data_IF_341709465892
#
_entry.id   IF_341709465892
#
_cell.length_a   1.000
_cell.length_b   1.000
_cell.length_c   1.000
_cell.angle_alpha   90.00
_cell.angle_beta   90.00
_cell.angle_gamma   90.00
#
_symmetry.space_group_name_H-M   'P 1'
#
loop_
_entity.id
_entity.type
_entity.pdbx_description
1 polymer ?
#
# COMPACT_ATOMS: atom_id res chain seq x y z
N UNK A 1 -1.52 29.58 2.77
CA UNK A 1 -0.89 29.79 4.17
C UNK A 1 0.47 28.80 3.82
N UNK A 2 1.03 28.98 4.66
CA UNK A 2 2.28 27.68 4.09
C UNK A 2 2.29 26.84 5.10
N UNK A 3 2.15 25.47 4.71
CA UNK A 3 2.48 24.48 5.60
C UNK A 3 3.44 24.84 6.68
N UNK A 4 3.19 24.00 7.45
CA UNK A 4 4.08 23.71 8.92
C UNK A 4 5.32 23.43 8.23
N UNK A 5 6.68 23.21 9.02
CA UNK A 5 7.86 22.87 9.21
C UNK A 5 7.45 21.12 9.34
N UNK A 6 6.74 20.72 10.27
CA UNK A 6 6.22 19.41 10.67
C UNK A 6 5.90 19.02 9.42
N UNK A 7 4.75 19.40 8.75
CA UNK A 7 4.53 18.75 7.61
C UNK A 7 5.19 18.55 6.35
N UNK A 8 6.30 19.37 5.96
CA UNK A 8 6.82 19.34 5.05
C UNK A 8 7.94 17.74 5.55
N UNK A 9 7.93 17.83 6.36
CA UNK A 9 9.19 16.70 6.77
C UNK A 9 8.35 15.35 7.36
N UNK A 10 7.23 15.50 7.01
CA UNK A 10 6.84 14.37 7.92
C UNK A 10 7.07 12.63 7.68
N UNK A 11 7.64 12.57 5.92
CA UNK A 11 7.88 11.53 5.68
C UNK A 11 9.16 10.74 6.98
N UNK A 12 10.11 11.79 7.21
CA UNK A 12 11.41 11.60 7.91
C UNK A 12 11.08 11.26 9.28
N UNK A 13 9.82 11.98 9.31
CA UNK A 13 9.11 12.24 11.14
C UNK A 13 8.73 10.70 11.12
N UNK A 14 8.06 9.82 10.23
CA UNK A 14 7.73 8.21 10.27
C UNK A 14 8.80 7.65 10.07
N UNK A 15 10.01 8.09 9.18
CA UNK A 15 10.95 7.18 9.34
C UNK A 15 11.65 7.21 10.83
N UNK A 16 11.94 8.17 11.49
CA UNK A 16 12.56 8.23 12.26
C UNK A 16 11.39 7.69 13.67
N UNK A 17 10.49 7.44 13.48
CA UNK A 17 9.11 6.42 14.60
C UNK A 17 9.30 5.37 14.82
N UNK A 18 9.65 5.02 13.25
CA UNK A 18 9.57 3.39 12.98
C UNK A 18 11.18 3.19 13.19
N UNK A 19 12.03 3.49 12.86
CA UNK A 19 13.52 3.26 13.68
C UNK A 19 13.51 3.08 14.89
N UNK A 20 12.69 4.22 15.66
CA UNK A 20 12.88 4.10 17.38
C UNK A 20 12.41 2.35 17.96
N UNK A 21 11.20 2.48 17.00
CA UNK A 21 10.54 1.68 17.53
C UNK A 21 10.55 0.10 17.17
N UNK A 22 11.48 0.09 16.22
CA UNK A 22 11.92 -1.22 15.32
C UNK A 22 12.95 -1.46 16.32
N UNK A 23 14.25 -0.47 16.40
CA UNK A 23 15.27 -0.84 17.87
C UNK A 23 15.15 -1.09 18.89
N UNK A 24 14.01 -1.12 19.44
CA UNK A 24 13.27 -1.21 20.57
C UNK A 24 12.98 -2.88 20.65
N UNK A 25 12.30 -3.22 19.68
CA UNK A 25 11.84 -4.49 19.27
C UNK A 25 13.32 -5.31 19.02
N UNK A 26 14.25 -4.86 18.13
CA UNK A 26 15.56 -5.61 18.12
C UNK A 26 15.90 -5.90 19.67
N UNK A 27 16.34 -4.73 20.48
CA UNK A 27 16.77 -5.05 21.69
C UNK A 27 16.04 -6.19 22.70
N UNK A 28 14.73 -6.10 22.64
CA UNK A 28 13.51 -7.12 23.13
C UNK A 28 13.71 -8.25 22.15
N UNK A 29 14.41 -8.71 21.04
CA UNK A 29 14.47 -9.77 21.03
C UNK A 29 15.80 -10.32 20.95
N UNK A 30 16.68 -9.65 21.13
CA UNK A 30 17.96 -9.89 21.59
C UNK A 30 17.87 -10.60 23.37
N UNK A 31 16.66 -10.22 24.05
CA UNK A 31 16.37 -10.44 25.58
C UNK A 31 15.87 -11.74 25.44
N UNK A 32 15.01 -11.65 24.47
CA UNK A 32 13.98 -13.21 24.51
C UNK A 32 14.59 -14.26 23.68
N UNK A 33 15.17 -14.21 22.71
CA UNK A 33 15.62 -15.04 21.68
C UNK A 33 16.97 -14.52 20.86
N UNK A 34 18.13 -14.53 20.90
CA UNK A 34 19.36 -13.87 19.63
C UNK A 34 18.93 -14.50 18.58
N UNK A 35 18.59 -15.79 18.20
CA UNK A 35 18.65 -16.21 16.91
C UNK A 35 16.99 -15.57 16.27
N UNK A 36 16.43 -14.50 17.02
CA UNK A 36 15.24 -13.42 16.30
C UNK A 36 15.57 -12.51 16.03
N UNK A 37 16.32 -11.76 16.08
CA UNK A 37 16.73 -10.48 15.79
C UNK A 37 17.40 -10.60 14.50
N UNK A 38 17.49 -11.73 14.25
CA UNK A 38 18.05 -12.00 12.24
C UNK A 38 16.28 -11.93 11.70
N UNK A 39 15.24 -12.27 12.20
CA UNK A 39 14.08 -11.67 11.44
C UNK A 39 13.69 -10.05 11.73
N UNK A 40 14.26 -9.86 13.01
CA UNK A 40 14.12 -8.40 13.27
C UNK A 40 14.76 -7.60 12.43
N UNK A 41 15.76 -7.59 12.27
CA UNK A 41 16.56 -7.09 10.96
C UNK A 41 16.23 -7.54 10.14
N UNK A 42 15.54 -8.36 9.72
CA UNK A 42 15.02 -8.34 8.01
C UNK A 42 14.28 -7.41 8.07
N UNK A 43 12.77 -7.29 8.71
CA UNK A 43 11.75 -6.66 9.06
C UNK A 43 12.07 -5.31 8.87
N UNK A 44 13.41 -4.60 9.70
CA UNK A 44 13.74 -3.80 9.71
C UNK A 44 14.22 -3.34 8.37
N UNK A 45 15.16 -3.60 7.98
CA UNK A 45 15.75 -3.47 6.50
C UNK A 45 14.36 -3.27 5.71
N UNK A 46 13.19 -3.80 5.76
CA UNK A 46 12.19 -3.90 4.40
C UNK A 46 11.92 -2.25 4.82
N UNK A 47 11.34 -2.42 6.43
CA UNK A 47 10.62 -1.21 6.83
C UNK A 47 11.50 0.31 6.33
N UNK A 48 12.42 0.18 6.61
CA UNK A 48 13.48 1.45 6.34
C UNK A 48 14.15 1.28 5.12
N UNK A 49 14.39 0.50 4.23
CA UNK A 49 14.77 0.57 3.18
C UNK A 49 13.77 1.82 1.96
N UNK A 50 13.05 2.30 2.24
CA UNK A 50 12.15 3.48 2.06
C UNK A 50 10.75 3.25 1.20
N UNK A 51 10.55 4.35 0.71
CA UNK A 51 8.57 3.97 0.56
C UNK A 51 8.24 5.67 0.53
N UNK A 52 7.01 6.01 -0.24
CA UNK A 52 6.52 7.12 -0.27
C UNK A 52 5.56 7.48 0.87
N UNK A 53 5.26 6.65 1.94
CA UNK A 53 5.06 6.55 3.57
C UNK A 53 3.17 7.21 3.30
N UNK A 54 2.74 6.47 2.27
CA UNK A 54 1.42 7.63 1.34
C UNK A 54 0.47 7.18 2.58
N UNK A 55 0.44 5.94 3.68
CA UNK A 55 -1.04 5.55 4.02
C UNK A 55 -0.47 6.41 5.30
N UNK A 56 1.00 6.33 6.25
CA UNK A 56 1.03 7.52 7.21
C UNK A 56 0.58 8.96 7.01
N UNK A 57 0.76 8.96 5.45
CA UNK A 57 0.84 11.01 5.56
C UNK A 57 -0.69 11.04 5.12
N UNK A 58 -1.41 10.21 4.65
CA UNK A 58 -2.96 10.25 4.06
C UNK A 58 -3.55 10.13 5.89
N UNK A 59 -3.18 9.25 6.71
CA UNK A 59 -3.52 9.71 8.03
C UNK A 59 -3.52 10.80 9.21
N UNK A 60 -2.09 11.19 8.55
CA UNK A 60 -1.62 12.37 8.99
C UNK A 60 -2.69 13.34 8.80
N UNK A 61 -2.45 13.70 7.27
CA UNK A 61 -3.68 14.82 6.67
C UNK A 61 -5.19 14.48 6.95
N UNK A 62 -5.44 13.37 7.28
CA UNK A 62 -7.30 13.24 8.07
C UNK A 62 -7.11 13.92 9.66
N UNK A 63 -6.25 13.52 10.51
CA UNK A 63 -5.94 14.44 11.80
C UNK A 63 -6.05 16.33 11.77
N UNK A 64 -4.91 16.08 10.41
CA UNK A 64 -5.06 18.12 10.23
C UNK A 64 -5.99 18.56 9.74
N UNK A 65 -7.12 18.02 8.65
CA UNK A 65 -8.49 17.96 8.56
C UNK A 65 -9.46 17.92 9.76
N UNK A 66 -8.93 17.73 10.91
CA UNK A 66 -9.99 17.77 11.58
C UNK A 66 -9.78 18.38 12.76
N UNK A 67 -8.60 19.95 12.42
CA UNK A 67 -8.34 20.29 13.50
C UNK A 67 -7.34 20.11 14.36
N UNK A 68 -6.52 18.75 13.71
CA UNK A 68 -5.13 18.49 14.35
C UNK A 68 -4.02 19.66 14.53
N UNK A 69 -2.89 20.36 15.63
CA UNK A 69 -2.48 21.22 15.54
C UNK A 69 -1.03 20.51 15.18
N UNK A 70 0.17 20.49 14.86
CA UNK A 70 1.46 19.91 14.60
C UNK A 70 2.50 20.31 15.83
N UNK A 71 1.93 21.74 16.44
CA UNK A 71 3.10 22.44 17.61
C UNK A 71 1.91 21.83 19.22
N UNK A 72 1.06 20.86 18.64
CA UNK A 72 0.64 20.47 20.13
C UNK A 72 1.19 19.31 20.72
N UNK A 73 1.04 18.99 22.15
CA UNK A 73 2.13 17.87 22.74
C UNK A 73 1.13 16.48 22.13
N UNK A 74 0.74 15.91 21.64
CA UNK A 74 -0.22 15.19 21.26
C UNK A 74 0.36 14.73 19.58
N UNK A 75 1.38 15.88 19.40
CA UNK A 75 1.08 15.73 17.84
C UNK A 75 2.39 14.03 17.40
N UNK A 76 3.46 14.26 18.56
CA UNK A 76 4.25 12.78 18.17
C UNK A 76 3.70 11.93 18.47
N UNK A 77 2.31 11.61 19.63
CA UNK A 77 1.60 10.80 19.40
C UNK A 77 0.82 9.99 18.66
N UNK A 78 0.36 11.04 17.67
CA UNK A 78 -0.33 11.13 16.52
C UNK A 78 0.48 10.26 15.64
N UNK A 79 1.53 10.98 15.57
CA UNK A 79 2.64 10.53 14.00
C UNK A 79 3.04 8.84 14.76
N UNK A 80 3.20 8.47 16.17
CA UNK A 80 3.88 7.04 16.29
C UNK A 80 2.49 6.48 15.80
N UNK A 81 1.30 6.80 16.06
CA UNK A 81 -0.04 6.13 16.10
C UNK A 81 -0.21 5.77 14.81
N UNK A 82 0.04 6.87 13.59
CA UNK A 82 -0.25 6.66 12.05
C UNK A 82 1.06 6.00 11.71
N UNK A 83 2.05 6.39 11.97
CA UNK A 83 3.48 5.23 11.71
C UNK A 83 3.61 3.51 11.80
N UNK A 84 2.38 3.36 12.79
CA UNK A 84 2.15 1.77 12.43
C UNK A 84 1.54 1.01 11.14
N UNK A 85 0.71 2.18 10.29
CA UNK A 85 0.61 1.60 8.96
C UNK A 85 1.37 0.99 8.65
N UNK A 86 2.99 1.22 8.85
CA UNK A 86 3.72 0.80 7.26
C UNK A 86 4.02 -0.38 8.06
N UNK A 87 3.60 -0.87 9.86
CA UNK A 87 4.13 -2.07 9.79
C UNK A 87 3.11 -3.21 9.30
N UNK A 88 1.69 -2.70 8.87
CA UNK A 88 0.79 -3.33 8.06
C UNK A 88 1.01 -3.47 6.71
N UNK A 89 1.85 -2.08 6.18
CA UNK A 89 2.24 -2.40 4.90
C UNK A 89 3.16 -3.64 4.89
N UNK A 90 4.16 -3.94 6.12
CA UNK A 90 5.44 -4.96 5.51
C UNK A 90 4.54 -5.97 5.57
N UNK A 91 3.75 -6.48 6.71
CA UNK A 91 3.16 -7.71 6.45
C UNK A 91 2.53 -8.08 5.23
N UNK A 92 1.33 -6.92 4.45
CA UNK A 92 0.94 -7.09 3.57
C UNK A 92 1.82 -7.00 2.09
N UNK A 93 3.01 -6.63 1.90
CA UNK A 93 3.46 -6.30 1.20
C UNK A 93 4.72 -7.74 1.20
N UNK A 94 5.14 -8.54 2.30
CA UNK A 94 6.07 -9.60 2.42
C UNK A 94 5.11 -10.74 2.54
N UNK A 95 3.95 -11.13 2.45
CA UNK A 95 3.49 -11.85 2.02
C UNK A 95 2.72 -11.64 0.57
N UNK A 96 2.11 -10.81 -0.18
CA UNK A 96 2.15 -10.40 -1.08
C UNK A 96 3.20 -11.07 -2.34
N UNK A 97 4.30 -10.99 -1.77
CA UNK A 97 5.92 -11.22 -2.31
C UNK A 97 5.23 -12.68 -2.75
N UNK A 98 5.37 -13.68 -0.87
CA UNK A 98 5.61 -15.18 -1.37
C UNK A 98 4.41 -15.63 -2.53
N UNK A 99 3.32 -14.96 -2.12
CA UNK A 99 1.63 -15.45 -2.53
C UNK A 99 2.16 -15.37 -3.83
N UNK A 100 2.60 -14.01 -4.49
CA UNK A 100 3.13 -14.23 -6.02
C UNK A 100 4.46 -14.66 -6.78
N UNK A 101 5.36 -15.40 -5.61
CA UNK A 101 6.68 -15.57 -5.97
C UNK A 101 7.23 -15.14 -6.43
N UNK A 102 7.38 -13.62 -5.91
CA UNK A 102 8.21 -12.37 -6.50
C UNK A 102 9.83 -12.24 -5.94
N UNK A 103 10.80 -12.32 -6.87
CA UNK A 103 11.83 -12.60 -6.54
C UNK A 103 12.76 -11.12 -5.36
N UNK A 104 12.10 -9.66 -6.66
CA UNK A 104 12.64 -8.94 -5.73
C UNK A 104 11.78 -7.85 -5.37
N UNK A 105 11.75 -7.15 -4.95
CA UNK A 105 10.84 -5.70 -4.37
C UNK A 105 11.99 -4.66 -4.46
N UNK A 106 11.55 -3.47 -5.13
CA UNK A 106 12.52 -2.07 -4.87
C UNK A 106 13.93 -2.35 -5.13
N UNK A 107 13.96 -3.27 -5.88
CA UNK A 107 15.76 -4.06 -6.76
C UNK A 107 16.44 -4.60 -5.65
N UNK A 108 15.99 -5.07 -4.70
CA UNK A 108 15.79 -6.27 -3.41
C UNK A 108 15.36 -7.07 -3.39
N UNK A 109 15.99 -7.73 -3.08
CA UNK A 109 15.39 -9.52 -2.85
C UNK A 109 14.39 -9.86 -1.93
N UNK A 110 13.42 -10.31 -1.93
CA UNK A 110 12.03 -10.82 -1.18
C UNK A 110 12.48 -11.27 -0.23
N UNK A 111 11.46 -11.35 1.23
CA UNK A 111 12.32 -11.49 2.46
C UNK A 111 12.38 -12.92 2.20
N UNK A 112 11.21 -13.65 1.66
CA UNK A 112 11.72 -15.57 1.57
C UNK A 112 12.72 -15.33 0.53
N UNK A 113 13.33 -14.94 -0.80
CA UNK A 113 14.69 -15.00 -1.09
C UNK A 113 15.74 -14.79 -0.09
N UNK A 114 16.22 -13.79 0.64
CA UNK A 114 16.96 -13.56 1.55
C UNK A 114 16.80 -14.53 2.53
N UNK A 115 15.54 -15.30 2.85
CA UNK A 115 16.11 -15.88 4.25
C UNK A 115 16.43 -17.08 3.34
N UNK A 116 15.76 -18.09 1.99
CA UNK A 116 16.50 -18.62 1.47
C UNK A 116 18.27 -18.60 1.40
N UNK A 117 18.35 -17.63 1.05
CA UNK A 117 19.82 -17.08 0.41
C UNK A 117 20.22 -17.63 1.91
N UNK A 118 20.38 -17.23 3.25
CA UNK A 118 20.75 -17.01 4.34
C UNK A 118 21.13 -18.54 4.68
N UNK A 119 20.25 -19.15 4.54
CA UNK A 119 20.35 -20.78 5.08
C UNK A 119 21.16 -21.51 4.46
N UNK A 120 21.17 -20.90 2.62
CA UNK A 120 22.29 -22.32 2.12
C UNK A 120 24.01 -21.24 2.25
N UNK A 121 23.96 -20.03 2.37
CA UNK A 121 25.30 -19.70 3.31
C UNK A 121 25.55 -20.00 4.68
N UNK A 122 24.80 -20.51 5.71
CA UNK A 122 25.02 -21.38 6.69
C UNK A 122 24.78 -23.12 6.49
N UNK A 123 24.81 -23.17 5.21
CA UNK A 123 24.50 -24.58 5.46
C UNK A 123 23.55 -25.92 6.10
N UNK A 124 22.46 -25.14 6.25
CA UNK A 124 21.59 -25.48 6.93
C UNK A 124 21.14 -26.81 6.78
N UNK A 125 20.56 -27.65 7.35
CA UNK A 125 19.14 -28.27 7.13
C UNK A 125 18.17 -28.44 6.48
N UNK A 126 17.74 -28.98 5.77
CA UNK A 126 16.74 -28.97 4.94
C UNK A 126 16.41 -28.35 3.57
N UNK A 127 15.18 -27.88 3.14
CA UNK A 127 15.00 -27.25 2.32
C UNK A 127 15.15 -25.68 2.66
N UNK A 128 15.93 -25.00 1.50
CA UNK A 128 16.24 -23.22 1.72
C UNK A 128 14.96 -22.49 1.34
N UNK A 129 14.67 -23.37 0.13
CA UNK A 129 13.36 -22.54 0.03
C UNK A 129 11.96 -22.59 0.79
N UNK A 130 12.24 -24.08 1.82
CA UNK A 130 10.73 -23.80 2.47
C UNK A 130 11.07 -22.63 3.90
N UNK A 131 12.44 -23.33 4.08
CA UNK A 131 12.84 -22.06 5.15
C UNK A 131 13.06 -20.54 4.92
N UNK A 132 13.24 -20.09 3.98
CA UNK A 132 12.53 -18.82 3.27
C UNK A 132 10.88 -18.35 3.50
N UNK A 133 10.26 -19.31 2.92
CA UNK A 133 8.54 -18.95 2.74
C UNK A 133 8.07 -19.00 4.38
N UNK A 134 8.60 -20.02 5.02
CA UNK A 134 8.29 -20.06 6.55
C UNK A 134 8.87 -18.79 7.31
N UNK A 135 10.09 -18.09 6.85
CA UNK A 135 9.92 -16.74 7.57
C UNK A 135 9.79 -15.77 6.90
N UNK A 136 9.35 -15.99 5.77
CA UNK A 136 8.45 -14.42 5.01
C UNK A 136 6.57 -14.42 6.21
N UNK A 137 6.26 -15.79 6.01
CA UNK A 137 5.00 -16.00 6.56
C UNK A 137 5.10 -15.24 8.18
N UNK A 138 6.53 -15.97 8.99
CA UNK A 138 6.65 -15.40 10.58
C UNK A 138 6.86 -14.11 10.60
N UNK A 139 7.79 -13.41 9.72
CA UNK A 139 7.87 -12.06 9.90
C UNK A 139 7.17 -11.07 9.47
N UNK A 140 5.98 -10.83 8.82
CA UNK A 140 4.97 -10.71 8.15
C UNK A 140 3.69 -10.80 9.19
N UNK A 141 3.66 -11.78 10.16
CA UNK A 141 2.75 -12.04 11.23
C UNK A 141 2.95 -11.27 12.54
N UNK A 142 4.55 -11.43 12.51
CA UNK A 142 5.63 -10.07 13.59
C UNK A 142 5.14 -8.85 13.22
N UNK A 143 5.02 -8.47 12.18
CA UNK A 143 4.89 -6.97 11.48
C UNK A 143 3.49 -6.49 11.86
N UNK A 144 2.23 -7.63 11.44
CA UNK A 144 0.68 -7.28 11.45
C UNK A 144 0.82 -6.67 13.19
N UNK A 145 1.38 -7.95 14.23
CA UNK A 145 1.15 -7.84 15.53
C UNK A 145 1.32 -6.58 15.80
N UNK A 146 3.04 -6.20 15.60
CA UNK A 146 3.59 -5.29 16.23
C UNK A 146 3.03 -4.18 15.12
N UNK A 147 2.32 -3.62 14.56
CA UNK A 147 1.10 -2.39 14.21
C UNK A 147 0.30 -2.34 15.16
N UNK A 148 0.04 -3.67 15.82
CA UNK A 148 -0.88 -3.01 16.97
C UNK A 148 -0.68 -2.61 17.97
N UNK A 149 0.46 -3.00 18.15
CA UNK A 149 1.58 -2.63 19.55
C UNK A 149 2.11 -1.25 19.60
N UNK A 150 2.45 -0.80 18.42
CA UNK A 150 2.74 0.15 17.92
C UNK A 150 1.84 1.39 17.87
N UNK A 151 0.93 1.39 17.75
CA UNK A 151 -0.46 1.67 17.52
C UNK A 151 -1.28 2.13 18.95
N UNK A 152 -1.12 0.88 20.15
CA UNK A 152 -1.68 1.31 21.45
C UNK A 152 -0.59 1.44 22.46
N UNK A 153 0.80 1.54 21.73
CA UNK A 153 1.69 2.26 22.89
C UNK A 153 2.11 3.29 22.54
N UNK A 154 1.45 4.12 21.73
CA UNK A 154 1.76 5.58 20.79
C UNK A 154 1.04 6.77 22.34
N UNK A 155 0.21 6.13 23.42
CA UNK A 155 -0.22 6.95 24.41
C UNK A 155 -1.29 7.98 23.81
N UNK A 156 -2.53 7.49 22.80
CA UNK A 156 -3.58 8.32 22.36
C UNK A 156 -4.20 8.12 23.44
N UNK A 157 -5.11 8.85 24.16
CA UNK A 157 -6.44 9.39 24.60
C UNK A 157 -7.14 8.06 24.51
N UNK A 158 -7.48 7.94 25.30
CA UNK A 158 -8.96 6.38 25.47
C UNK A 158 -10.13 6.93 24.82
N UNK A 159 -10.38 7.91 24.63
CA UNK A 159 -11.18 8.35 23.85
C UNK A 159 -11.15 8.49 22.17
N UNK A 160 -9.57 8.49 22.02
CA UNK A 160 -9.23 8.70 20.77
C UNK A 160 -9.45 7.35 20.00
N UNK A 161 -8.85 6.22 21.32
CA UNK A 161 -8.90 4.84 20.67
C UNK A 161 -10.23 4.49 20.45
N UNK A 162 -10.88 4.71 21.11
CA UNK A 162 -12.36 4.11 21.14
C UNK A 162 -12.90 4.51 19.25
N UNK A 163 -12.59 5.93 19.16
CA UNK A 163 -13.35 6.78 17.59
C UNK A 163 -12.20 6.00 16.95
N UNK A 164 -11.07 5.70 17.10
CA UNK A 164 -10.28 5.18 15.86
C UNK A 164 -10.32 3.60 15.56
N UNK A 165 -11.17 2.77 16.64
CA UNK A 165 -11.64 0.95 16.87
C UNK A 165 -12.01 0.49 15.78
N UNK A 166 -12.80 1.03 14.81
CA UNK A 166 -13.45 0.81 14.08
C UNK A 166 -12.76 1.03 12.66
N UNK A 167 -12.34 2.28 11.99
CA UNK A 167 -11.64 2.44 10.86
C UNK A 167 -10.43 1.54 10.65
N UNK A 168 -9.83 0.88 12.27
CA UNK A 168 -8.42 0.57 12.35
C UNK A 168 -8.62 -1.22 12.39
N UNK A 169 -9.83 -2.00 12.70
CA UNK A 169 -10.42 -2.77 12.59
C UNK A 169 -10.67 -3.18 11.09
N UNK A 170 -11.68 -2.47 10.46
CA UNK A 170 -12.24 -2.66 9.23
C UNK A 170 -10.94 -2.50 8.12
N UNK A 171 -10.26 -1.38 7.80
CA UNK A 171 -9.08 -1.46 6.98
C UNK A 171 -8.42 -2.92 7.08
N UNK A 172 -8.16 -3.52 8.13
CA UNK A 172 -7.30 -4.76 8.04
C UNK A 172 -7.90 -5.57 7.35
N UNK A 173 -9.21 -6.04 8.39
CA UNK A 173 -10.22 -6.82 7.42
C UNK A 173 -10.53 -7.05 5.69
N UNK A 174 -10.90 -5.12 5.42
CA UNK A 174 -10.88 -4.74 4.02
C UNK A 174 -9.51 -5.60 2.97
N UNK A 175 -8.61 -5.47 4.09
CA UNK A 175 -7.09 -5.29 2.84
C UNK A 175 -6.93 -6.92 2.96
N UNK A 176 -7.16 -7.89 4.06
CA UNK A 176 -6.88 -9.23 3.61
C UNK A 176 -7.99 -9.64 2.90
N UNK A 177 -9.38 -9.16 3.01
CA UNK A 177 -10.38 -9.76 2.15
C UNK A 177 -9.73 -9.35 0.93
N UNK A 178 -9.65 -7.97 0.06
CA UNK A 178 -9.24 -7.56 -1.06
C UNK A 178 -8.12 -8.80 -1.56
N UNK A 179 -7.17 -9.02 -0.37
CA UNK A 179 -5.81 -9.76 -1.06
C UNK A 179 -6.47 -11.37 -1.30
N UNK A 180 -7.23 -11.39 -0.58
CA UNK A 180 -8.40 -13.18 -0.88
C UNK A 180 -8.99 -12.94 -2.01
N UNK A 181 -9.57 -11.64 -2.58
CA UNK A 181 -10.15 -11.62 -3.65
C UNK A 181 -9.19 -11.71 -4.78
N UNK A 182 -8.07 -10.76 -5.19
CA UNK A 182 -7.10 -11.07 -6.02
C UNK A 182 -6.63 -12.42 -6.32
N UNK A 183 -6.36 -13.00 -5.30
CA UNK A 183 -5.88 -14.30 -5.75
C UNK A 183 -6.72 -15.60 -5.71
N UNK A 184 -7.91 -15.34 -5.23
CA UNK A 184 -9.72 -16.14 -5.85
C UNK A 184 -9.71 -15.69 -7.07
N UNK A 185 -9.46 -14.68 -7.71
CA UNK A 185 -9.89 -13.89 -8.95
C UNK A 185 -9.09 -14.63 -9.81
N UNK A 186 -7.58 -14.34 -9.70
CA UNK A 186 -6.84 -15.16 -10.46
C UNK A 186 -6.84 -16.78 -11.21
N UNK A 187 -7.77 -17.30 -9.22
CA UNK A 187 -7.36 -19.04 -9.44
C UNK A 187 -8.61 -19.50 -10.57
N UNK A 188 -9.80 -18.35 -10.40
CA UNK A 188 -10.56 -18.29 -11.43
C UNK A 188 -11.32 -18.02 -12.61
N UNK A 189 -9.79 -17.64 -13.10
CA UNK A 189 -9.33 -16.82 -14.42
C UNK A 189 -10.53 -15.61 -14.57
N UNK A 190 -11.19 -14.85 -13.64
CA UNK A 190 -12.16 -13.96 -13.75
C UNK A 190 -11.96 -12.93 -14.08
N UNK A 191 -11.61 -12.51 -15.52
CA UNK A 191 -11.20 -11.20 -16.18
C UNK A 191 -12.31 -9.39 -16.22
N UNK A 192 -13.15 -10.00 -15.61
CA UNK A 192 -14.57 -9.25 -15.02
C UNK A 192 -13.92 -7.90 -14.78
N UNK A 193 -14.12 -6.52 -15.20
CA UNK A 193 -14.22 -5.23 -14.57
C UNK A 193 -14.29 -4.94 -13.42
N UNK A 194 -15.87 -5.75 -13.07
CA UNK A 194 -16.12 -5.45 -11.38
C UNK A 194 -15.57 -6.50 -10.93
N UNK A 195 -15.01 -7.05 -10.73
CA UNK A 195 -14.18 -8.26 -10.42
C UNK A 195 -12.51 -7.23 -10.25
N UNK A 196 -12.09 -6.77 -11.19
CA UNK A 196 -10.91 -5.92 -11.04
C UNK A 196 -11.48 -4.73 -9.70
N UNK A 197 -12.22 -3.73 -10.07
CA UNK A 197 -12.56 -2.36 -8.83
C UNK A 197 -13.06 -3.24 -7.85
N UNK A 198 -13.33 -4.10 -7.38
CA UNK A 198 -13.58 -4.46 -6.34
C UNK A 198 -12.24 -5.22 -5.57
N UNK A 199 -11.65 -5.62 -5.95
CA UNK A 199 -10.36 -5.84 -5.17
C UNK A 199 -9.75 -4.65 -5.49
N UNK A 200 -9.67 -3.93 -6.24
CA UNK A 200 -9.10 -2.39 -5.83
C UNK A 200 -9.37 -1.40 -4.86
N UNK A 201 -10.66 -1.51 -4.90
CA UNK A 201 -11.54 -0.85 -3.83
C UNK A 201 -11.61 -1.50 -2.42
N UNK A 202 -11.32 -2.94 -1.98
CA UNK A 202 -10.68 -3.57 -0.94
C UNK A 202 -9.63 -3.42 -0.53
N UNK A 203 -8.65 -4.01 -1.52
CA UNK A 203 -7.11 -3.87 -1.33
C UNK A 203 -6.28 -2.89 -1.11
N UNK A 204 -6.46 -1.68 -2.12
CA UNK A 204 -5.99 -0.62 -2.11
C UNK A 204 -6.64 0.25 -1.83
N UNK A 205 -7.77 0.91 -1.95
CA UNK A 205 -8.26 1.93 -2.06
C UNK A 205 -9.22 2.32 -0.85
N UNK A 206 -9.53 1.12 0.29
CA UNK A 206 -9.77 1.48 1.67
C UNK A 206 -8.55 1.34 2.48
N UNK A 207 -7.36 0.57 1.92
CA UNK A 207 -6.47 0.34 2.69
C UNK A 207 -5.35 1.57 2.54
N UNK A 208 -5.37 2.02 1.14
CA UNK A 208 -4.04 3.03 1.03
C UNK A 208 -4.55 4.75 1.75
N UNK A 209 -5.81 4.97 1.31
CA UNK A 209 -6.11 6.19 1.52
C UNK A 209 -7.72 6.92 2.24
N UNK A 210 -8.60 5.65 2.04
CA UNK A 210 -9.95 6.33 2.51
C UNK A 210 -9.55 5.91 4.00
N UNK A 211 -9.52 4.67 4.55
CA UNK A 211 -9.25 4.41 6.00
C UNK A 211 -7.84 4.71 6.79
N UNK A 212 -7.32 5.42 5.99
CA UNK A 212 -5.96 5.91 7.11
C UNK A 212 -6.78 7.36 6.97
N UNK A 213 -7.21 8.36 6.14
CA UNK A 213 -7.66 9.26 6.25
C UNK A 213 -9.08 9.31 7.20
N UNK A 214 -9.69 8.51 7.53
CA UNK A 214 -10.84 8.06 8.34
C UNK A 214 -10.33 8.36 10.05
N UNK A 215 -9.40 7.07 10.21
CA UNK A 215 -8.04 7.24 11.33
C UNK A 215 -7.76 8.35 11.84
N UNK A 216 -7.25 9.72 11.08
CA UNK A 216 -6.42 10.41 11.29
C UNK A 216 -7.93 11.71 11.61
N UNK A 217 -8.80 11.31 10.96
CA UNK A 217 -9.55 12.28 11.43
C UNK A 217 -10.59 12.21 12.33
N UNK A 218 -11.07 10.64 13.31
CA UNK A 218 -11.36 9.58 14.01
C UNK A 218 -10.17 10.39 15.73
N UNK A 219 -9.10 9.64 15.21
CA UNK A 219 -8.14 10.69 16.04
C UNK A 219 -8.84 11.43 16.69
N UNK A 220 -8.83 12.91 15.25
CA UNK A 220 -8.40 14.23 15.74
C UNK A 220 -9.66 14.82 16.73
N UNK A 221 -10.93 13.59 16.35
CA UNK A 221 -12.39 13.82 17.05
C UNK A 221 -13.09 14.31 15.66
N UNK A 222 -13.18 14.42 14.47
CA UNK A 222 -13.65 15.03 13.49
C UNK A 222 -15.45 14.59 13.94
N UNK A 223 -15.95 15.54 13.03
CA UNK A 223 -17.57 15.28 12.87
C UNK A 223 -17.69 14.33 11.62
N UNK A 224 -18.78 13.48 11.24
CA UNK A 224 -19.62 12.48 10.62
C UNK A 224 -19.56 12.93 9.15
N UNK A 225 -19.62 13.73 9.05
CA UNK A 225 -19.46 14.83 7.79
C UNK A 225 -18.17 15.42 7.43
N UNK A 226 -17.21 15.71 8.54
CA UNK A 226 -15.74 15.52 7.99
C UNK A 226 -15.39 14.30 7.48
N UNK A 227 -15.71 12.86 8.14
CA UNK A 227 -15.37 12.07 7.65
C UNK A 227 -15.92 11.08 6.69
N UNK A 228 -17.59 11.56 6.51
CA UNK A 228 -17.67 10.72 5.29
C UNK A 228 -17.15 11.37 3.86
N UNK A 229 -16.88 13.43 3.87
CA UNK A 229 -16.30 13.62 3.01
C UNK A 229 -15.13 13.11 2.48
N UNK A 230 -14.05 13.05 3.60
CA UNK A 230 -12.45 12.13 3.33
C UNK A 230 -12.74 10.94 3.04
N UNK A 231 -13.77 10.68 3.51
CA UNK A 231 -14.15 8.86 2.85
C UNK A 231 -14.50 8.77 1.73
N UNK A 232 -14.98 9.52 1.29
CA UNK A 232 -15.91 9.55 -0.30
C UNK A 232 -14.73 10.13 -1.40
N UNK A 233 -13.68 11.02 -0.96
CA UNK A 233 -12.60 11.46 -1.72
C UNK A 233 -11.35 10.14 -1.19
N UNK A 234 -10.99 9.88 -0.35
CA UNK A 234 -10.39 8.54 -0.20
C UNK A 234 -10.54 7.67 -1.35
N UNK A 235 -12.10 7.00 -1.04
CA UNK A 235 -12.47 5.88 -2.31
C UNK A 235 -11.94 5.93 -3.36
N UNK A 236 -12.33 7.06 -4.04
CA UNK A 236 -11.86 7.73 -5.51
C UNK A 236 -10.80 7.62 -6.34
N UNK A 237 -9.88 8.44 -5.13
CA UNK A 237 -8.72 8.08 -5.24
C UNK A 237 -7.46 7.44 -5.55
N UNK A 238 -8.61 6.57 -4.11
CA UNK A 238 -7.58 5.60 -3.97
C UNK A 238 -7.88 4.37 -5.11
N UNK A 239 -8.61 4.40 -5.39
CA UNK A 239 -8.55 3.34 -7.00
C UNK A 239 -8.06 3.75 -8.48
N UNK A 240 -8.30 5.45 -8.54
CA UNK A 240 -7.42 5.96 -9.37
C UNK A 240 -6.20 5.87 -9.45
N UNK A 241 -5.38 5.79 -7.94
CA UNK A 241 -4.11 5.63 -7.45
C UNK A 241 -3.52 3.90 -7.96
N UNK A 242 -4.50 2.77 -7.52
CA UNK A 242 -4.23 1.54 -8.10
C UNK A 242 -4.30 1.02 -9.69
N UNK A 243 -5.22 2.08 -10.40
CA UNK A 243 -5.31 2.04 -11.87
C UNK A 243 -4.16 2.47 -12.27
N UNK A 244 -3.23 3.38 -11.57
CA UNK A 244 -2.24 4.48 -12.07
C UNK A 244 -1.31 2.71 -12.20
N UNK A 245 -0.88 2.82 -11.04
CA UNK A 245 -0.17 1.01 -10.66
C UNK A 245 0.15 0.18 -11.45
N UNK A 246 -1.42 -0.43 -11.92
CA UNK A 246 -1.64 -1.42 -12.77
C UNK A 246 -1.05 -1.12 -14.20
N UNK A 247 -1.56 0.63 -14.80
CA UNK A 247 -0.54 0.67 -16.20
C UNK A 247 0.83 1.08 -15.91
N UNK A 248 1.28 1.16 -14.62
CA UNK A 248 2.91 1.45 -14.13
C UNK A 248 3.37 -0.02 -14.21
N UNK A 249 2.68 -1.25 -14.09
CA UNK A 249 2.88 -2.70 -13.84
C UNK A 249 3.65 -2.91 -15.43
N UNK A 250 2.48 -3.00 -16.34
CA UNK A 250 2.52 -3.44 -17.80
C UNK A 250 3.32 -2.57 -18.45
N UNK A 251 3.53 -0.87 -18.29
CA UNK A 251 4.39 -0.35 -18.91
C UNK A 251 5.07 0.80 -18.43
N UNK A 252 5.55 1.05 -17.22
CA UNK A 252 6.40 1.73 -16.37
C UNK A 252 8.10 1.15 -17.08
N UNK A 253 8.54 2.10 -16.78
CA UNK A 253 9.94 1.79 -16.82
C UNK A 253 10.64 0.66 -15.09
N UNK A 254 11.40 0.20 -15.48
CA UNK A 254 12.17 -0.63 -14.50
C UNK A 254 12.98 -0.03 -13.58
N UNK A 255 13.19 1.32 -13.84
CA UNK A 255 14.05 2.17 -13.22
C UNK A 255 12.67 2.51 -11.91
N UNK A 256 11.66 3.22 -12.44
CA UNK A 256 10.73 3.82 -11.91
C UNK A 256 9.67 2.89 -10.94
N UNK A 257 9.47 1.40 -11.56
CA UNK A 257 8.82 0.68 -10.93
C UNK A 257 9.64 -0.28 -9.68
N UNK A 258 10.74 -0.97 -9.98
CA UNK A 258 11.96 -1.96 -9.27
C UNK A 258 11.59 -2.91 -9.35
N UNK A 259 10.78 -3.58 -10.62
CA UNK A 259 10.44 -4.42 -11.20
C UNK A 259 10.51 -4.73 -12.64
N UNK A 260 10.80 -5.70 -13.32
CA UNK A 260 10.36 -6.50 -14.65
C UNK A 260 9.90 -5.60 -15.09
N UNK A 261 9.97 -4.89 -16.39
CA UNK A 261 8.14 -4.13 -17.08
C UNK A 261 7.45 -5.33 -18.02
N UNK A 262 6.30 -5.65 -17.37
CA UNK A 262 5.23 -6.63 -17.48
C UNK A 262 5.09 -7.40 -16.53
N UNK A 263 5.94 -7.36 -15.69
CA UNK A 263 5.79 -8.19 -14.26
C UNK A 263 4.29 -8.70 -14.45
N UNK A 264 3.44 -7.66 -14.16
CA UNK A 264 1.79 -8.29 -13.98
C UNK A 264 1.06 -8.89 -14.74
N UNK A 265 1.70 -9.28 -15.98
CA UNK A 265 1.34 -9.78 -16.97
C UNK A 265 1.80 -11.01 -17.06
N UNK A 266 3.10 -11.40 -15.69
CA UNK A 266 4.01 -12.56 -15.68
C UNK A 266 3.17 -13.31 -14.47
N UNK A 267 2.97 -12.43 -13.91
CA UNK A 267 2.00 -12.41 -12.09
C UNK A 267 0.85 -13.31 -12.56
N UNK A 268 0.18 -12.86 -14.27
CA UNK A 268 -0.79 -13.00 -14.44
C UNK A 268 -2.35 -12.03 -13.42
N UNK A 269 -1.84 -10.95 -13.29
CA UNK A 269 -2.75 -10.46 -12.68
C UNK A 269 -4.05 -9.51 -13.58
N UNK A 270 -5.05 -9.94 -12.92
CA UNK A 270 -6.57 -9.65 -13.53
C UNK A 270 -7.33 -8.06 -13.02
N UNK A 271 -6.04 -7.07 -13.79
CA UNK A 271 -6.49 -5.64 -13.67
C UNK A 271 -7.37 -5.29 -14.40
N UNK A 272 -7.65 -3.88 -14.06
CA UNK A 272 -9.10 -3.26 -14.96
C UNK A 272 -8.07 -3.46 -16.41
N UNK A 273 -7.06 -2.86 -16.21
CA UNK A 273 -6.11 -2.80 -17.76
C UNK A 273 -6.48 -3.98 -18.79
N UNK A 274 -6.62 -5.36 -18.19
CA UNK A 274 -6.97 -6.15 -18.59
C UNK A 274 -8.00 -6.73 -19.04
N UNK A 275 -8.93 -6.49 -17.95
CA UNK A 275 -10.45 -6.94 -18.40
C UNK A 275 -11.03 -5.72 -19.69
N UNK A 276 -10.23 -4.18 -19.46
CA UNK A 276 -10.43 -3.81 -20.87
C UNK A 276 -10.46 -4.44 -22.12
N UNK A 277 -8.84 -4.73 -21.88
CA UNK A 277 -7.75 -5.78 -22.69
C UNK A 277 -8.85 -7.09 -23.37
N UNK A 278 -9.54 -7.68 -22.39
CA UNK A 278 -10.43 -8.87 -23.17
C UNK A 278 -11.51 -8.31 -24.11
N UNK A 279 -11.92 -7.49 -23.21
CA UNK A 279 -13.40 -7.03 -23.86
C UNK A 279 -13.21 -6.08 -24.95
N UNK A 280 -12.16 -5.45 -25.41
CA UNK A 280 -11.73 -4.64 -26.40
C UNK A 280 -11.34 -5.62 -27.48
N UNK A 281 -11.27 -6.94 -27.07
CA UNK A 281 -10.69 -7.61 -28.72
C UNK A 281 -8.99 -7.96 -28.37
N UNK A 282 -8.19 -7.99 -27.23
CA UNK A 282 -7.12 -8.29 -27.07
C UNK A 282 -6.37 -9.47 -27.02
N UNK A 283 -6.87 -10.40 -28.54
CA UNK A 283 -6.84 -11.60 -28.66
C UNK A 283 -5.51 -12.58 -28.10
N UNK A 284 -4.17 -11.82 -27.95
CA UNK A 284 -3.00 -12.55 -27.41
C UNK A 284 -2.91 -12.23 -26.01
N UNK A 285 -3.63 -11.74 -25.12
CA UNK A 285 -3.66 -11.22 -24.18
C UNK A 285 -4.08 -12.63 -23.13
N UNK A 286 -4.74 -13.27 -23.29
CA UNK A 286 -5.17 -14.17 -22.62
C UNK A 286 -3.89 -15.68 -22.41
N UNK A 287 -3.29 -16.25 -23.83
CA UNK A 287 -2.10 -16.66 -23.60
C UNK A 287 -0.99 -16.62 -23.45
N UNK A 288 -0.93 -14.90 -22.91
CA UNK A 288 0.14 -14.52 -21.99
C UNK A 288 0.00 -13.73 -20.79
N UNK A 289 -1.18 -14.27 -20.18
CA UNK A 289 -1.40 -13.73 -18.55
C UNK A 289 -0.91 -15.32 -17.90
N UNK A 290 -0.07 -14.66 -16.19
CA UNK A 290 0.22 -15.84 -15.41
C UNK A 290 1.50 -16.67 -16.43
N UNK A 291 2.08 -16.42 -17.75
CA UNK A 291 3.61 -17.30 -17.70
C UNK A 291 4.53 -16.19 -17.51
N UNK A 292 5.46 -17.25 -16.30
CA UNK A 292 6.54 -16.90 -16.11
C UNK A 292 7.14 -16.66 -16.24
N UNK A 293 7.27 -17.00 -17.87
CA UNK A 293 8.41 -17.51 -18.73
C UNK A 293 8.21 -16.90 -19.94
N UNK A 294 7.19 -15.48 -19.66
CA UNK A 294 7.18 -14.44 -21.24
C UNK A 294 7.89 -13.48 -21.35
N UNK A 295 8.62 -13.93 -22.67
CA UNK A 295 9.41 -12.87 -23.02
C UNK A 295 9.13 -11.78 -23.49
N UNK A 296 10.15 -10.42 -23.24
CA UNK A 296 10.33 -9.02 -23.50
C UNK A 296 9.09 -8.80 -24.96
N UNK A 297 9.54 -9.73 -26.10
CA UNK A 297 8.88 -9.30 -27.23
C UNK A 297 7.52 -9.69 -27.39
N UNK A 298 7.22 -10.67 -26.46
CA UNK A 298 5.69 -11.07 -26.23
C UNK A 298 4.82 -10.35 -25.31
N UNK A 299 5.74 -9.47 -23.97
CA UNK A 299 5.30 -8.45 -23.41
C UNK A 299 4.91 -7.56 -24.94
N UNK A 300 5.60 -7.04 -25.12
CA UNK A 300 5.61 -5.67 -26.32
C UNK A 300 4.72 -5.87 -27.37
N UNK A 301 4.41 -7.06 -27.06
CA UNK A 301 3.24 -7.12 -28.52
C UNK A 301 1.44 -7.12 -27.69
N UNK A 302 1.96 -7.60 -26.19
CA UNK A 302 0.80 -7.39 -25.62
C UNK A 302 0.46 -5.79 -25.47
N UNK A 303 1.13 -4.92 -25.24
CA UNK A 303 1.51 -3.49 -24.91
C UNK A 303 0.58 -2.87 -26.33
N UNK A 304 1.62 -3.16 -27.43
CA UNK A 304 0.74 -3.05 -28.56
C UNK A 304 -0.34 -3.19 -28.73
N UNK A 305 -1.09 -4.24 -28.40
CA UNK A 305 -2.29 -4.71 -29.22
C UNK A 305 -3.15 -4.03 -27.53
N UNK A 306 -2.57 -3.75 -26.06
CA UNK A 306 -3.55 -3.13 -25.10
C UNK A 306 -3.90 -1.43 -25.64
N UNK A 307 -2.85 -1.02 -26.43
CA UNK A 307 -2.75 0.64 -26.34
C UNK A 307 -4.04 -0.01 -28.49
N UNK A 308 -3.76 -0.60 -29.46
CA UNK A 308 -4.24 -0.27 -30.50
C UNK A 308 -6.21 -0.94 -30.06
N UNK A 309 -6.26 -1.59 -29.28
CA UNK A 309 -7.66 -1.85 -28.86
C UNK A 309 -8.50 -0.96 -27.93
N UNK A 310 -7.29 0.19 -27.35
CA UNK A 310 -7.93 1.65 -26.53
C UNK A 310 -8.22 1.03 -25.39
N UNK A 311 -7.56 -0.49 -24.62
CA UNK A 311 -8.06 -0.75 -23.15
C UNK A 311 -7.03 0.08 -22.42
N UNK A 312 -5.72 0.94 -22.63
CA UNK A 312 -5.40 2.34 -22.10
C UNK A 312 -6.34 3.29 -22.16
N UNK A 313 -6.45 3.53 -23.20
CA UNK A 313 -6.71 5.11 -23.14
C UNK A 313 -8.69 5.00 -22.45
N UNK A 314 -9.15 3.69 -22.68
CA UNK A 314 -10.11 3.44 -21.62
C UNK A 314 -9.92 3.49 -20.02
N UNK A 315 -8.44 3.04 -19.51
CA UNK A 315 -8.18 3.45 -18.16
C UNK A 315 -7.80 4.56 -17.97
N UNK A 316 -7.05 5.19 -18.57
CA UNK A 316 -6.92 6.81 -18.41
C UNK A 316 -8.36 7.31 -18.04
N UNK A 317 -9.34 7.46 -19.10
CA UNK A 317 -10.21 7.82 -18.81
C UNK A 317 -11.00 7.38 -17.16
N UNK A 318 -11.08 6.33 -17.06
CA UNK A 318 -11.50 6.06 -15.65
C UNK A 318 -10.87 6.69 -14.37
N UNK A 319 -9.15 7.04 -14.77
CA UNK A 319 -8.63 7.63 -13.53
C UNK A 319 -8.89 9.06 -13.40
N UNK A 320 -9.22 9.92 -14.90
CA UNK A 320 -9.64 10.79 -14.93
C UNK A 320 -10.76 11.12 -13.94
N UNK A 321 -11.87 10.34 -14.48
CA UNK A 321 -13.42 10.55 -13.31
C UNK A 321 -13.65 10.40 -12.68
N UNK A 322 -12.42 8.79 -11.92
CA UNK A 322 -12.42 9.21 -10.61
C UNK A 322 -11.84 10.56 -9.66
N UNK A 323 -10.57 10.68 -10.13
CA UNK A 323 -9.67 11.70 -9.34
C UNK A 323 -10.94 12.96 -9.11
N UNK A 324 -11.28 13.13 -10.48
CA UNK A 324 -12.30 14.63 -10.36
C UNK A 324 -13.55 14.94 -9.51
N UNK A 325 -14.19 13.08 -9.32
CA UNK A 325 -15.26 12.95 -8.25
C UNK A 325 -14.41 13.24 -6.94
N UNK A 326 -13.58 12.59 -6.91
CA UNK A 326 -12.57 12.82 -5.40
C UNK A 326 -12.60 13.90 -5.09
N UNK A 327 -11.95 14.92 -5.97
CA UNK A 327 -11.59 16.43 -5.51
C UNK A 327 -12.89 16.89 -5.37
N UNK A 328 -14.34 16.77 -6.35
CA UNK A 328 -14.98 17.58 -5.95
C UNK A 328 -15.65 17.12 -4.52
N UNK A 329 -15.86 15.82 -3.96
CA UNK A 329 -15.93 15.37 -2.71
C UNK A 329 -14.90 16.04 -1.59
N UNK A 330 -14.04 16.52 -1.81
CA UNK A 330 -12.79 16.90 -1.02
C UNK A 330 -13.18 18.52 -0.95
N UNK A 331 -13.34 19.22 -2.04
CA UNK A 331 -14.20 20.35 -1.91
C UNK A 331 -15.56 20.98 -0.96
N UNK A 332 -16.57 19.45 -1.11
CA UNK A 332 -17.31 19.72 -0.27
C UNK A 332 -17.39 19.41 0.78
N UNK A 333 -16.13 19.18 1.32
CA UNK A 333 -15.79 18.27 2.89
C UNK A 333 -16.36 19.59 3.78
N UNK A 334 -16.30 19.86 5.11
CA UNK A 334 -16.43 20.84 5.57
C UNK A 334 -14.90 20.98 6.70
N UNK A 335 -13.72 21.09 6.13
CA UNK A 335 -12.60 21.24 6.10
C UNK A 335 -11.85 22.82 6.42
N UNK A 336 -11.64 22.60 7.98
CA UNK A 336 -11.60 24.27 8.53
C UNK A 336 -10.43 25.05 8.04
N UNK A 337 -9.33 24.30 7.43
CA UNK A 337 -8.01 24.82 6.80
C UNK A 337 -7.86 24.40 5.46
N UNK A 338 -7.88 25.74 4.50
CA UNK A 338 -7.86 25.66 3.25
C UNK A 338 -6.25 25.00 2.99
N UNK A 339 -5.53 25.74 3.43
CA UNK A 339 -4.08 24.63 3.15
C UNK A 339 -4.13 22.88 3.29
N UNK A 340 -4.95 22.41 4.23
CA UNK A 340 -5.16 20.88 4.09
C UNK A 340 -5.78 20.47 2.96
N UNK A 341 -6.79 21.30 2.68
CA UNK A 341 -7.48 21.21 1.81
C UNK A 341 -6.82 20.94 -0.07
N UNK A 342 -6.22 22.12 -0.50
CA UNK A 342 -5.30 22.33 -1.23
C UNK A 342 -3.87 20.95 -0.75
N UNK A 343 -3.20 20.52 -0.07
CA UNK A 343 -2.45 19.54 0.45
C UNK A 343 -2.88 18.36 -0.05
N UNK A 344 -4.17 17.88 0.36
CA UNK A 344 -4.96 16.29 -0.30
C UNK A 344 -5.22 16.23 -1.96
N UNK A 345 -5.63 17.82 -2.39
CA UNK A 345 -6.01 18.24 -3.45
C UNK A 345 -4.46 17.56 -4.59
N UNK A 346 -3.61 17.98 -3.82
CA UNK A 346 -2.08 18.03 -4.35
C UNK A 346 -1.70 16.64 -3.76
N UNK A 347 -2.01 15.86 -3.10
CA UNK A 347 -1.00 14.74 -2.67
C UNK A 347 -2.36 13.59 -3.94
N UNK A 348 -3.73 13.96 -3.95
CA UNK A 348 -4.26 13.09 -4.91
C UNK A 348 -3.31 13.24 -6.03
N UNK A 349 -3.60 14.61 -7.00
CA UNK A 349 -2.78 14.80 -7.92
C UNK A 349 -1.54 14.16 -8.31
N UNK A 350 -0.64 14.15 -7.50
CA UNK A 350 0.77 13.41 -7.53
C UNK A 350 0.32 11.54 -7.60
N UNK A 351 -0.27 11.35 -6.99
CA UNK A 351 -0.82 9.77 -6.86
C UNK A 351 -1.33 9.29 -8.01
N UNK A 352 -1.88 10.11 -9.03
CA UNK A 352 -3.41 9.57 -10.63
C UNK A 352 -1.84 9.49 -11.50
N UNK A 353 -0.94 10.94 -11.42
CA UNK A 353 0.31 11.21 -12.59
C UNK A 353 1.27 10.14 -12.81
N UNK A 354 1.21 10.20 -14.44
CA UNK A 354 2.20 9.12 -14.53
C UNK A 354 3.88 9.48 -14.09
N UNK A 355 4.06 8.86 -13.32
CA UNK A 355 5.40 9.64 -13.44
C UNK A 355 6.53 9.05 -14.05
N UNK A 356 6.68 9.50 -15.31
CA UNK A 356 7.71 9.17 -16.27
C UNK A 356 9.16 8.90 -15.76
#
# INVERSE_FOLDING_TARGET
MALHPFDLDLAKHVDSALAAYLADRRALGERMERSFTEAVDGLTDFVLSGGKRVRPTFAWWGWRAAGGDPEHESAGRVLTAVSSLELIQACALIHDDLMDASETRRGRPTIHVQFARRHRENSWLSSPEQFGLAAAVLIGDVALAWADDMLFAAGLPTDALQRLSLPWRDMRTEMLAGQYLDVLTQARGDASADAALRIDRLKTAAYTVERPLHMGAAIGGGSAELVEGLRAFGRDIGVAFQLRDDLLGVFGDPAVTGKPAGDDLREGKRTLLVALGVEHGADSLEGALGRPDLGDAEVDAVREQLVAVGAVDACERRITELTESALRALEAAPVADPAVTERLAGLAVSATKRTS
#
